data_IF_584925122536
#
_entry.id   IF_584925122536
#
_cell.length_a   1.000
_cell.length_b   1.000
_cell.length_c   1.000
_cell.angle_alpha   90.00
_cell.angle_beta   90.00
_cell.angle_gamma   90.00
#
_symmetry.space_group_name_H-M   'P 1'
#
loop_
_entity.id
_entity.type
_entity.pdbx_description
1 polymer ?
#
# COMPACT_ATOMS: atom_id res chain seq x y z
N UNK A 1 94.25 57.50 7.13
CA UNK A 1 92.95 57.23 6.73
C UNK A 1 91.65 57.90 8.21
N UNK A 2 90.58 58.50 7.81
CA UNK A 2 89.62 59.40 8.60
C UNK A 2 88.15 58.17 8.36
N UNK A 3 87.53 57.60 9.06
CA UNK A 3 86.22 56.84 8.74
C UNK A 3 85.47 58.31 8.56
N UNK A 4 84.79 58.15 7.21
CA UNK A 4 83.79 59.44 6.90
C UNK A 4 82.33 58.85 6.96
N UNK A 5 82.16 57.80 7.34
CA UNK A 5 81.05 56.47 7.73
C UNK A 5 80.66 57.10 8.88
N UNK A 6 81.73 57.74 9.89
CA UNK A 6 81.21 58.01 11.37
C UNK A 6 80.43 59.15 11.43
N UNK A 7 80.27 59.87 10.62
CA UNK A 7 80.08 60.92 10.98
C UNK A 7 79.12 61.03 10.11
N UNK A 8 77.82 61.35 10.31
CA UNK A 8 77.01 61.70 9.45
C UNK A 8 76.17 60.32 8.27
N UNK A 9 76.82 59.12 8.35
CA UNK A 9 76.83 58.34 7.28
C UNK A 9 77.79 58.62 6.37
N UNK A 10 78.46 59.39 6.31
CA UNK A 10 79.37 60.31 5.21
C UNK A 10 78.65 60.65 4.36
N UNK A 11 77.19 61.06 4.63
CA UNK A 11 75.84 62.19 3.40
C UNK A 11 75.14 60.98 3.23
N UNK A 12 75.35 59.33 2.96
CA UNK A 12 74.69 58.21 2.39
C UNK A 12 73.64 58.51 2.86
N UNK A 13 72.59 58.07 1.79
CA UNK A 13 71.29 58.29 2.23
C UNK A 13 71.34 56.68 3.47
N UNK A 14 71.65 55.53 2.53
CA UNK A 14 71.89 54.22 3.54
C UNK A 14 72.79 53.82 3.65
N UNK A 15 73.43 53.00 2.87
CA UNK A 15 75.12 52.54 3.38
C UNK A 15 75.84 53.22 3.12
N UNK A 16 77.28 53.53 3.49
CA UNK A 16 78.53 54.04 3.75
C UNK A 16 79.67 52.61 3.68
N UNK A 17 80.49 52.38 2.91
CA UNK A 17 81.67 52.25 3.26
C UNK A 17 82.81 53.08 2.96
N UNK A 18 83.48 53.15 4.45
CA UNK A 18 84.89 53.48 4.20
C UNK A 18 86.10 52.49 3.41
N UNK A 19 86.82 53.23 3.01
CA UNK A 19 87.85 52.88 1.69
C UNK A 19 88.96 53.75 2.41
N UNK A 20 90.38 53.13 2.14
CA UNK A 20 91.83 53.99 2.16
C UNK A 20 91.56 55.11 1.45
N UNK A 21 91.75 56.42 2.25
CA UNK A 21 91.28 58.03 1.50
C UNK A 21 90.38 58.40 0.94
N UNK A 22 89.17 57.65 1.22
CA UNK A 22 87.75 58.30 0.53
C UNK A 22 86.56 57.03 1.11
N UNK A 23 85.58 57.53 0.84
CA UNK A 23 84.38 56.58 1.23
C UNK A 23 83.27 56.09 -0.27
N UNK A 24 82.63 55.58 0.10
CA UNK A 24 81.95 55.38 -1.10
C UNK A 24 80.10 55.01 -0.58
N UNK A 25 79.10 55.65 -1.47
CA UNK A 25 77.82 54.88 -0.50
C UNK A 25 77.44 53.91 -1.68
N UNK A 26 76.31 52.95 -1.32
CA UNK A 26 75.96 51.81 -2.22
C UNK A 26 74.59 52.07 -1.09
N UNK A 27 73.38 51.31 -2.10
CA UNK A 27 72.36 51.16 -0.98
C UNK A 27 71.85 49.36 -1.16
N UNK A 28 70.96 49.44 -0.48
CA UNK A 28 70.01 48.38 -0.02
C UNK A 28 69.42 47.76 -1.32
N UNK A 29 69.20 46.27 -1.08
CA UNK A 29 68.54 45.45 -2.21
C UNK A 29 67.14 46.31 -2.59
N UNK A 30 67.37 46.55 -3.75
CA UNK A 30 66.11 47.14 -4.40
C UNK A 30 66.11 48.44 -5.26
N UNK A 31 67.43 48.65 -4.66
CA UNK A 31 67.73 51.02 -4.36
C UNK A 31 68.56 50.80 -5.68
N UNK A 32 68.73 51.49 -6.12
CA UNK A 32 69.82 52.32 -7.22
C UNK A 32 70.30 53.58 -7.08
N UNK A 33 71.58 53.65 -6.75
CA UNK A 33 72.59 54.62 -6.64
C UNK A 33 72.18 56.12 -7.65
N UNK A 34 71.81 57.30 -7.06
CA UNK A 34 71.42 58.46 -7.73
C UNK A 34 72.76 58.74 -8.28
N UNK A 35 72.23 59.60 -9.38
CA UNK A 35 74.08 60.52 -10.28
C UNK A 35 74.80 61.35 -9.12
N UNK A 36 74.22 62.03 -8.26
CA UNK A 36 74.61 62.32 -7.08
C UNK A 36 75.41 61.40 -5.80
N UNK A 37 75.43 60.26 -6.34
CA UNK A 37 76.25 59.32 -5.92
C UNK A 37 75.66 58.98 -3.85
N UNK A 38 75.13 59.87 -3.54
CA UNK A 38 74.80 59.85 -1.89
C UNK A 38 73.52 59.46 -2.14
N UNK A 39 72.56 59.58 -2.83
CA UNK A 39 70.86 59.04 -2.60
C UNK A 39 70.79 58.15 -3.37
N UNK A 40 69.59 56.92 -2.42
CA UNK A 40 69.29 55.75 -2.93
C UNK A 40 67.93 55.85 -3.77
N UNK A 41 67.45 55.44 -4.72
CA UNK A 41 66.02 55.43 -5.55
C UNK A 41 65.72 54.17 -5.58
N UNK A 42 64.64 54.05 -5.20
CA UNK A 42 63.89 52.97 -5.64
C UNK A 42 64.05 52.26 -6.82
N UNK A 43 63.93 50.82 -7.16
CA UNK A 43 64.39 50.62 -8.69
C UNK A 43 62.48 50.02 -8.60
N UNK A 44 62.02 50.78 -9.55
CA UNK A 44 60.52 50.17 -9.88
C UNK A 44 60.65 48.60 -10.73
N UNK A 45 60.30 47.87 -9.87
CA UNK A 45 60.67 46.22 -10.74
C UNK A 45 59.58 46.37 -11.73
N UNK A 46 58.32 46.60 -11.21
CA UNK A 46 57.16 46.71 -11.88
C UNK A 46 57.08 47.05 -13.61
N UNK A 47 57.87 48.37 -13.58
CA UNK A 47 58.46 48.71 -14.83
C UNK A 47 58.84 48.18 -16.09
N UNK A 48 59.46 47.21 -15.66
CA UNK A 48 60.05 46.05 -16.65
C UNK A 48 59.59 44.76 -16.75
N UNK A 49 58.81 44.09 -17.80
CA UNK A 49 58.09 42.74 -17.76
C UNK A 49 56.94 42.61 -16.45
N UNK A 50 56.92 43.78 -16.26
CA UNK A 50 55.82 43.72 -14.88
C UNK A 50 55.97 42.95 -13.87
N UNK A 51 57.77 42.94 -13.33
CA UNK A 51 58.38 42.55 -12.51
C UNK A 51 57.83 41.06 -12.76
N UNK A 52 57.89 40.36 -13.92
CA UNK A 52 58.09 39.11 -13.88
C UNK A 52 56.36 38.52 -13.46
N UNK A 53 55.23 39.17 -12.73
CA UNK A 53 54.01 38.73 -12.56
C UNK A 53 53.42 38.53 -13.43
N UNK A 54 52.68 37.54 -13.81
CA UNK A 54 51.68 36.71 -14.53
C UNK A 54 50.47 38.19 -14.44
N UNK A 55 49.35 38.46 -13.18
CA UNK A 55 48.99 39.38 -13.55
C UNK A 55 49.31 40.78 -13.05
N UNK A 56 48.95 41.41 -11.64
CA UNK A 56 49.07 42.69 -11.50
C UNK A 56 50.38 42.44 -10.52
N UNK A 57 51.49 43.17 -10.93
CA UNK A 57 52.87 43.88 -10.27
C UNK A 57 52.65 45.01 -9.23
N UNK A 58 52.68 45.49 -7.56
CA UNK A 58 52.67 46.50 -7.08
C UNK A 58 53.83 46.55 -6.61
N UNK A 59 55.01 47.72 -7.06
CA UNK A 59 56.21 48.58 -6.83
C UNK A 59 55.70 48.80 -5.12
N UNK A 60 57.13 48.68 -4.14
CA UNK A 60 56.76 49.03 -3.12
C UNK A 60 58.30 49.49 -3.04
N UNK A 61 58.66 50.30 -1.97
CA UNK A 61 60.16 50.94 -1.34
C UNK A 61 60.83 49.88 -1.19
N UNK A 62 61.87 49.27 -1.83
CA UNK A 62 62.82 48.54 -1.69
C UNK A 62 62.34 46.86 -1.81
N UNK A 63 61.44 46.83 -2.62
CA UNK A 63 60.73 45.61 -3.04
C UNK A 63 59.43 45.76 -4.08
N UNK A 64 59.06 44.52 -4.50
CA UNK A 64 57.89 44.56 -5.00
C UNK A 64 56.95 43.10 -4.98
N UNK A 65 55.87 43.28 -4.70
CA UNK A 65 54.40 41.86 -4.93
C UNK A 65 53.95 41.55 -6.33
N UNK A 66 53.47 40.31 -6.20
CA UNK A 66 52.93 39.93 -7.48
C UNK A 66 51.78 39.64 -6.62
N UNK A 67 50.02 40.28 -7.30
CA UNK A 67 48.89 39.79 -6.94
C UNK A 67 48.30 39.23 -8.44
N UNK A 68 47.16 38.63 -7.87
CA UNK A 68 46.20 38.07 -9.16
C UNK A 68 45.02 38.47 -8.50
N UNK A 69 44.01 38.90 -10.51
CA UNK A 69 42.97 38.75 -10.10
C UNK A 69 41.87 38.38 -9.55
N UNK A 70 40.66 38.89 -9.60
CA UNK A 70 39.67 38.09 -8.51
C UNK A 70 39.61 36.54 -9.32
N UNK A 71 39.26 35.08 -8.82
CA UNK A 71 38.99 34.49 -9.41
C UNK A 71 40.74 33.51 -9.28
N UNK A 72 41.55 34.13 -8.91
CA UNK A 72 43.06 33.39 -9.23
C UNK A 72 43.55 33.25 -8.13
N UNK A 73 44.32 32.71 -7.98
CA UNK A 73 45.51 32.12 -6.49
C UNK A 73 46.69 32.13 -7.09
N UNK A 74 47.79 33.22 -6.44
CA UNK A 74 49.31 32.99 -6.38
C UNK A 74 49.35 31.93 -6.21
N UNK A 75 50.58 31.06 -7.26
CA UNK A 75 50.95 29.85 -6.95
C UNK A 75 52.10 29.96 -5.91
N UNK A 76 52.93 28.87 -5.37
CA UNK A 76 53.97 29.22 -4.85
C UNK A 76 55.26 29.30 -5.14
N UNK A 77 55.40 30.16 -6.36
CA UNK A 77 56.54 30.59 -7.32
C UNK A 77 56.13 32.31 -6.96
N UNK A 78 55.56 32.64 -6.30
CA UNK A 78 54.63 34.02 -6.10
C UNK A 78 54.83 35.20 -7.34
N UNK A 79 54.66 34.53 -8.31
CA UNK A 79 54.56 35.03 -9.84
C UNK A 79 53.66 35.12 -10.41
N UNK A 80 53.20 33.51 -10.43
CA UNK A 80 52.53 32.97 -11.23
C UNK A 80 50.97 32.76 -10.49
N UNK A 81 49.41 33.03 -11.77
CA UNK A 81 48.04 33.08 -11.02
C UNK A 81 47.43 31.76 -11.76
N UNK A 82 47.14 31.11 -10.84
CA UNK A 82 46.61 30.01 -11.28
C UNK A 82 45.10 30.19 -10.76
N UNK A 83 43.65 29.64 -11.83
CA UNK A 83 42.47 29.30 -12.02
C UNK A 83 42.52 28.67 -10.51
N UNK A 84 41.27 29.40 -9.77
CA UNK A 84 41.01 28.91 -8.82
C UNK A 84 40.02 28.23 -8.67
N UNK A 85 39.88 26.46 -8.93
CA UNK A 85 38.79 25.49 -9.06
C UNK A 85 37.37 25.93 -7.84
N UNK A 86 36.69 26.65 -7.96
CA UNK A 86 35.53 26.92 -7.27
C UNK A 86 34.83 25.53 -6.56
N UNK A 87 35.01 25.00 -7.78
CA UNK A 87 33.98 23.22 -7.89
C UNK A 87 34.52 22.35 -7.09
N UNK A 88 36.24 22.63 -6.75
CA UNK A 88 36.89 21.18 -5.77
C UNK A 88 36.34 21.27 -4.56
N UNK A 89 35.61 22.83 -4.16
CA UNK A 89 34.87 22.78 -2.82
C UNK A 89 33.28 22.55 -2.75
N UNK A 90 32.96 21.79 -2.23
CA UNK A 90 31.59 21.70 -2.20
C UNK A 90 30.90 21.77 -3.54
N UNK A 91 31.10 21.54 -4.12
CA UNK A 91 30.74 21.40 -5.61
C UNK A 91 30.12 22.84 -6.01
N UNK A 92 31.42 23.72 -5.66
CA UNK A 92 30.72 25.29 -5.88
C UNK A 92 29.56 25.82 -4.95
N UNK A 93 29.09 24.96 -4.35
CA UNK A 93 27.67 25.65 -3.86
C UNK A 93 26.31 24.88 -5.03
N UNK A 94 26.99 24.45 -5.98
CA UNK A 94 25.81 24.21 -6.94
C UNK A 94 24.76 22.60 -6.39
N UNK A 95 23.43 22.69 -6.59
CA UNK A 95 22.67 21.96 -6.07
C UNK A 95 22.98 20.25 -7.03
N UNK A 96 23.06 20.49 -8.29
CA UNK A 96 23.36 19.45 -9.13
C UNK A 96 25.27 19.69 -9.37
N UNK A 97 25.43 20.42 -10.86
CA UNK A 97 26.85 20.26 -11.39
C UNK A 97 27.88 21.69 -11.24
N UNK A 98 28.58 21.65 -10.93
CA UNK A 98 29.57 22.64 -11.08
C UNK A 98 30.38 22.70 -12.31
N UNK A 99 30.32 23.88 -13.05
CA UNK A 99 31.51 24.02 -14.11
C UNK A 99 32.27 24.34 -13.53
N UNK A 100 33.79 24.27 -13.32
CA UNK A 100 34.62 25.84 -13.58
C UNK A 100 34.98 26.41 -14.79
N UNK A 101 35.04 26.92 -14.97
CA UNK A 101 35.80 28.39 -16.17
C UNK A 101 36.78 28.94 -15.76
N UNK A 102 37.22 29.21 -16.73
CA UNK A 102 38.60 30.79 -16.21
C UNK A 102 37.85 31.60 -15.87
N UNK A 103 38.85 32.07 -14.30
CA UNK A 103 38.49 33.20 -13.24
C UNK A 103 36.34 33.08 -12.56
N UNK A 104 36.13 32.18 -12.53
CA UNK A 104 34.83 31.27 -12.68
C UNK A 104 34.37 30.20 -12.22
N UNK A 105 32.85 29.76 -11.72
CA UNK A 105 32.40 29.33 -12.28
C UNK A 105 30.91 29.43 -12.42
N UNK A 106 29.86 28.23 -13.01
CA UNK A 106 28.38 28.29 -13.01
C UNK A 106 27.75 27.02 -12.86
N UNK A 107 26.75 27.15 -12.16
CA UNK A 107 26.27 25.31 -12.35
C UNK A 107 25.01 25.45 -13.04
N UNK A 108 25.25 23.93 -13.49
CA UNK A 108 24.52 23.49 -14.33
C UNK A 108 23.26 22.26 -14.41
N UNK A 109 22.29 22.32 -14.11
CA UNK A 109 21.45 21.28 -14.21
C UNK A 109 21.20 20.06 -15.31
N UNK A 110 20.71 19.48 -14.71
CA UNK A 110 20.55 18.19 -15.67
C UNK A 110 19.10 18.31 -16.12
N UNK A 111 18.75 17.39 -17.16
CA UNK A 111 17.98 17.23 -18.13
C UNK A 111 16.49 17.15 -17.33
N UNK A 112 15.69 17.74 -16.90
CA UNK A 112 14.20 17.70 -16.57
C UNK A 112 14.57 18.61 -15.41
N UNK A 113 15.32 19.75 -15.57
CA UNK A 113 15.32 20.91 -14.68
C UNK A 113 16.29 21.87 -15.23
N UNK A 114 15.23 23.51 -14.26
CA UNK A 114 15.83 24.21 -14.63
C UNK A 114 16.71 24.70 -13.79
N UNK A 115 17.70 25.65 -14.31
CA UNK A 115 18.75 26.65 -13.10
C UNK A 115 17.59 27.94 -12.43
N UNK A 116 17.56 28.10 -11.78
CA UNK A 116 16.82 29.43 -10.92
C UNK A 116 17.40 30.58 -10.96
N UNK A 117 16.99 31.47 -10.59
CA UNK A 117 17.68 32.75 -10.39
C UNK A 117 18.83 33.08 -9.93
N UNK A 118 18.60 32.28 -8.61
CA UNK A 118 19.98 32.11 -7.67
C UNK A 118 21.41 31.77 -8.33
N UNK A 119 20.74 31.03 -8.89
CA UNK A 119 22.21 30.18 -9.85
C UNK A 119 23.04 29.29 -9.71
N UNK A 120 22.60 28.86 -8.65
CA UNK A 120 22.97 27.71 -7.70
C UNK A 120 21.80 26.26 -7.28
N UNK A 121 20.54 26.10 -7.55
CA UNK A 121 19.17 25.53 -7.36
C UNK A 121 18.69 25.32 -8.70
N UNK A 122 18.70 24.02 -8.60
CA UNK A 122 17.77 23.11 -10.14
C UNK A 122 16.26 22.97 -9.57
N UNK A 123 15.63 23.97 -10.01
CA UNK A 123 14.30 23.56 -9.85
C UNK A 123 13.68 22.16 -10.94
N UNK A 124 12.52 21.97 -10.28
CA UNK A 124 11.84 20.80 -11.52
C UNK A 124 11.41 21.51 -12.18
N UNK A 125 11.13 20.77 -13.91
CA UNK A 125 10.65 21.06 -14.74
C UNK A 125 9.00 20.50 -14.85
N UNK A 126 7.75 21.39 -14.16
CA UNK A 126 6.78 20.55 -14.76
C UNK A 126 6.59 20.44 -16.55
N UNK A 127 6.83 19.34 -16.98
CA UNK A 127 6.29 19.02 -18.45
C UNK A 127 5.34 18.91 -18.55
N UNK A 128 4.30 18.82 -17.44
CA UNK A 128 2.71 18.86 -17.71
C UNK A 128 2.25 20.24 -17.88
N UNK A 129 2.96 21.34 -17.12
CA UNK A 129 2.10 22.57 -17.51
C UNK A 129 2.33 23.29 -19.27
N UNK A 130 2.76 22.21 -19.69
CA UNK A 130 2.94 22.61 -21.26
C UNK A 130 2.32 21.77 -21.93
N UNK A 131 1.57 22.01 -22.94
CA UNK A 131 0.64 20.93 -23.78
C UNK A 131 0.50 19.51 -22.75
N UNK A 132 -0.03 19.38 -21.58
CA UNK A 132 -0.12 18.44 -21.03
C UNK A 132 1.00 17.07 -21.31
N UNK A 133 2.38 17.58 -21.08
CA UNK A 133 3.62 16.99 -21.30
C UNK A 133 3.60 15.95 -22.98
N UNK A 134 2.05 16.43 -23.89
CA UNK A 134 2.06 15.33 -24.72
C UNK A 134 1.48 14.08 -24.50
N UNK A 135 1.09 13.73 -23.20
CA UNK A 135 -0.10 13.55 -22.79
C UNK A 135 -1.45 12.62 -23.78
N UNK A 136 -1.92 11.99 -23.87
CA UNK A 136 -3.40 12.06 -24.54
C UNK A 136 -4.32 12.38 -23.24
N UNK A 137 -4.24 11.65 -21.88
CA UNK A 137 -5.32 11.68 -20.76
C UNK A 137 -4.43 12.33 -19.92
N UNK A 138 -3.74 11.84 -18.75
CA UNK A 138 -3.55 12.40 -17.89
C UNK A 138 -1.74 12.37 -17.65
N UNK A 139 -1.14 13.42 -17.49
CA UNK A 139 0.54 14.32 -16.90
C UNK A 139 0.15 13.63 -15.65
N UNK A 140 1.39 12.89 -14.94
CA UNK A 140 1.63 13.36 -14.07
C UNK A 140 3.67 13.47 -14.21
N UNK A 141 3.68 14.98 -13.26
CA UNK A 141 5.22 15.31 -12.84
C UNK A 141 5.32 14.52 -11.79
N UNK A 142 6.86 14.22 -12.18
CA UNK A 142 7.72 13.28 -11.15
C UNK A 142 9.14 14.29 -11.15
N UNK A 143 9.58 14.16 -10.13
CA UNK A 143 11.10 14.65 -9.95
C UNK A 143 12.06 14.38 -11.08
N UNK A 144 12.77 15.16 -11.94
CA UNK A 144 13.70 15.38 -13.02
C UNK A 144 12.82 14.49 -14.23
N UNK A 145 11.38 13.82 -14.23
CA UNK A 145 10.86 13.70 -15.48
C UNK A 145 9.56 13.68 -15.24
N UNK A 146 8.48 13.22 -16.47
CA UNK A 146 7.25 12.92 -16.58
C UNK A 146 6.60 11.83 -16.34
N UNK A 147 6.00 11.29 -16.55
CA UNK A 147 5.17 10.35 -17.00
C UNK A 147 3.40 10.28 -17.88
N UNK A 148 3.38 9.72 -18.85
CA UNK A 148 1.70 9.79 -19.05
C UNK A 148 0.96 8.40 -18.26
N UNK A 149 -0.92 8.90 -18.10
CA UNK A 149 -1.16 8.10 -17.57
C UNK A 149 -2.68 7.81 -18.48
N UNK A 150 -3.06 6.37 -18.50
CA UNK A 150 -4.65 6.31 -18.88
C UNK A 150 -5.14 6.49 -17.76
N UNK A 151 -6.92 6.97 -17.93
CA UNK A 151 -7.91 6.57 -17.20
C UNK A 151 -8.55 5.29 -17.07
N UNK A 152 -9.22 5.06 -16.01
CA UNK A 152 -9.90 2.79 -16.17
C UNK A 152 -10.35 2.97 -17.32
N UNK A 153 -10.24 2.12 -17.91
CA UNK A 153 -10.88 1.63 -19.49
C UNK A 153 -9.79 1.61 -20.28
N UNK A 154 -8.78 2.37 -20.32
CA UNK A 154 -7.37 2.55 -21.25
C UNK A 154 -6.08 1.92 -20.86
N UNK A 155 -5.68 1.66 -22.02
CA UNK A 155 -4.10 1.30 -21.39
C UNK A 155 -2.99 2.19 -22.45
N UNK A 156 -2.17 2.25 -21.48
CA UNK A 156 -0.87 3.10 -21.90
C UNK A 156 -0.55 2.34 -23.57
N UNK A 157 0.01 2.94 -25.05
CA UNK A 157 0.45 2.55 -25.70
C UNK A 157 1.83 2.36 -25.97
N UNK A 158 2.45 1.70 -26.97
CA UNK A 158 4.41 1.82 -26.78
C UNK A 158 4.54 3.11 -27.20
N UNK A 159 3.94 4.33 -27.67
CA UNK A 159 4.83 5.23 -27.63
C UNK A 159 4.79 6.48 -26.40
N UNK A 160 4.22 5.63 -25.00
CA UNK A 160 4.27 6.08 -23.92
C UNK A 160 3.27 7.16 -23.55
N UNK A 161 2.69 7.93 -24.64
CA UNK A 161 1.96 8.99 -24.15
C UNK A 161 0.25 8.68 -24.85
N UNK A 162 0.13 8.11 -25.33
CA UNK A 162 -1.41 7.49 -26.07
C UNK A 162 -1.93 6.70 -24.89
N UNK A 163 -3.26 6.74 -25.20
CA UNK A 163 -4.35 5.75 -24.57
C UNK A 163 -4.93 5.05 -25.48
N UNK A 164 -4.92 3.72 -25.50
CA UNK A 164 -5.66 2.81 -26.46
C UNK A 164 -6.67 2.48 -25.60
N UNK A 165 -8.10 2.47 -25.80
CA UNK A 165 -9.18 1.46 -25.39
C UNK A 165 -8.72 0.40 -25.16
N UNK A 166 -9.27 -0.21 -23.49
CA UNK A 166 -9.33 -1.43 -23.63
C UNK A 166 -10.90 -2.09 -23.74
N UNK A 167 -10.36 -2.83 -24.77
CA UNK A 167 -11.79 -3.97 -24.98
C UNK A 167 -12.12 -5.09 -23.64
N UNK A 168 -12.90 -4.65 -23.14
CA UNK A 168 -12.77 -5.52 -22.09
C UNK A 168 -14.20 -6.84 -22.14
N UNK A 169 -14.29 -6.78 -23.53
CA UNK A 169 -15.38 -8.01 -24.28
C UNK A 169 -14.28 -8.71 -24.56
N UNK A 170 -13.34 -8.70 -24.81
CA UNK A 170 -12.04 -9.88 -25.60
C UNK A 170 -12.20 -10.71 -23.99
N UNK A 171 -11.83 -10.03 -22.76
CA UNK A 171 -11.54 -10.80 -22.42
C UNK A 171 -12.82 -11.60 -21.14
N UNK A 172 -13.41 -12.71 -21.55
CA UNK A 172 -14.25 -13.72 -20.59
C UNK A 172 -15.76 -12.41 -20.86
N UNK A 173 -15.67 -12.45 -22.41
CA UNK A 173 -16.91 -11.51 -22.58
C UNK A 173 -17.70 -10.17 -21.80
N UNK A 174 -16.18 -9.84 -21.25
CA UNK A 174 -16.44 -8.21 -20.07
C UNK A 174 -17.27 -9.15 -18.66
N UNK A 175 -17.43 -10.07 -18.34
CA UNK A 175 -18.21 -10.62 -17.42
C UNK A 175 -19.96 -10.66 -17.46
N UNK A 176 -19.92 -10.45 -19.30
CA UNK A 176 -21.79 -10.62 -19.51
C UNK A 176 -22.42 -11.76 -19.47
N UNK A 177 -23.19 -11.82 -19.33
CA UNK A 177 -23.74 -13.71 -19.33
C UNK A 177 -24.30 -13.80 -20.79
N UNK A 178 -24.79 -13.02 -21.46
CA UNK A 178 -25.27 -12.60 -22.69
C UNK A 178 -24.42 -11.67 -23.63
N UNK A 179 -24.74 -10.54 -24.52
CA UNK A 179 -23.55 -9.86 -24.95
C UNK A 179 -23.01 -9.04 -24.73
N UNK A 180 -21.51 -8.55 -24.49
CA UNK A 180 -21.11 -7.71 -24.39
C UNK A 180 -20.58 -6.64 -25.62
N UNK A 181 -21.01 -5.51 -25.54
CA UNK A 181 -20.60 -4.10 -26.20
C UNK A 181 -19.57 -3.57 -25.46
N UNK A 182 -18.10 -3.65 -26.87
CA UNK A 182 -17.25 -2.29 -26.53
C UNK A 182 -17.55 -0.99 -26.81
N UNK A 183 -17.25 -0.29 -25.98
CA UNK A 183 -17.40 1.35 -26.13
C UNK A 183 -15.78 1.74 -25.76
N UNK A 184 -15.71 3.73 -26.15
CA UNK A 184 -14.76 4.03 -25.68
C UNK A 184 -14.72 4.63 -24.25
N UNK A 185 -13.94 3.74 -23.70
CA UNK A 185 -13.49 3.83 -22.03
C UNK A 185 -14.46 2.55 -21.09
N UNK A 186 -15.07 2.18 -21.55
CA UNK A 186 -15.77 1.18 -20.93
C UNK A 186 -16.35 -0.30 -21.73
N UNK A 187 -17.03 -1.20 -21.69
CA UNK A 187 -18.35 -1.41 -22.26
C UNK A 187 -19.39 -1.80 -21.53
N UNK A 188 -20.65 -2.35 -22.36
CA UNK A 188 -21.85 -2.43 -21.73
C UNK A 188 -22.62 -4.03 -22.28
N UNK A 189 -23.03 -4.58 -20.89
CA UNK A 189 -23.72 -5.70 -21.06
C UNK A 189 -25.30 -5.78 -21.77
N UNK A 190 -25.73 -6.85 -22.76
CA UNK A 190 -27.25 -6.30 -23.05
C UNK A 190 -27.68 -8.19 -23.24
N UNK A 191 -28.94 -8.07 -23.23
CA UNK A 191 -29.66 -9.44 -23.17
C UNK A 191 -30.26 -9.52 -23.90
N UNK A 192 -30.34 -11.11 -25.38
CA UNK A 192 -31.53 -11.26 -26.18
C UNK A 192 -32.77 -11.28 -25.65
N UNK A 193 -33.61 -11.14 -26.28
CA UNK A 193 -35.38 -11.74 -26.36
C UNK A 193 -35.14 -12.27 -25.09
N UNK A 194 -36.47 -11.85 -24.59
CA UNK A 194 -37.27 -12.28 -23.69
C UNK A 194 -36.44 -12.15 -22.03
N UNK A 195 -35.27 -11.46 -22.12
CA UNK A 195 -34.22 -11.24 -20.60
C UNK A 195 -34.16 -10.06 -20.53
N UNK A 196 -33.95 -9.54 -19.04
CA UNK A 196 -33.81 -8.61 -18.76
C UNK A 196 -32.65 -8.24 -18.13
N UNK A 197 -31.94 -7.10 -17.95
CA UNK A 197 -30.80 -6.85 -17.64
C UNK A 197 -30.36 -6.75 -16.23
N UNK A 198 -29.78 -7.35 -15.27
CA UNK A 198 -30.43 -7.07 -13.53
C UNK A 198 -29.24 -5.99 -13.55
N UNK A 199 -29.57 -5.64 -12.24
CA UNK A 199 -29.17 -4.34 -11.51
C UNK A 199 -27.78 -4.22 -11.23
N UNK A 200 -26.94 -5.42 -11.25
CA UNK A 200 -25.80 -5.74 -11.50
C UNK A 200 -25.29 -5.06 -12.78
N UNK A 201 -25.61 -5.12 -13.80
CA UNK A 201 -25.34 -4.90 -15.46
C UNK A 201 -24.36 -5.93 -16.27
N UNK A 202 -24.53 -6.66 -15.60
CA UNK A 202 -23.78 -8.24 -15.87
C UNK A 202 -24.52 -9.36 -16.56
N UNK A 203 -25.77 -9.64 -15.48
CA UNK A 203 -27.07 -11.16 -15.70
C UNK A 203 -28.01 -10.74 -16.37
N UNK A 204 -28.20 -11.81 -17.39
CA UNK A 204 -29.68 -11.39 -17.60
C UNK A 204 -30.79 -12.43 -17.57
N UNK A 205 -31.82 -11.88 -16.55
CA UNK A 205 -32.74 -12.48 -15.82
C UNK A 205 -33.91 -12.43 -17.02
N UNK A 206 -34.38 -13.83 -17.31
CA UNK A 206 -35.32 -14.53 -17.61
C UNK A 206 -36.45 -13.40 -17.77
N UNK A 207 -37.12 -12.94 -18.71
CA UNK A 207 -38.75 -12.20 -18.41
C UNK A 207 -39.29 -13.40 -17.76
N UNK A 208 -39.74 -13.83 -17.05
CA UNK A 208 -40.67 -14.29 -16.28
C UNK A 208 -41.95 -13.62 -17.33
N UNK A 209 -42.14 -14.09 -18.41
CA UNK A 209 -43.98 -13.88 -18.85
C UNK A 209 -44.90 -13.96 -18.04
N UNK A 210 -45.44 -12.30 -18.17
CA UNK A 210 -47.03 -12.32 -17.64
C UNK A 210 -47.82 -13.53 -17.13
N UNK A 211 -47.42 -13.62 -15.83
CA UNK A 211 -47.68 -14.72 -14.96
C UNK A 211 -48.00 -13.57 -13.49
N UNK A 212 -49.02 -13.20 -13.82
CA UNK A 212 -49.89 -13.32 -12.49
C UNK A 212 -50.07 -14.63 -11.84
N UNK A 213 -48.34 -14.86 -11.21
CA UNK A 213 -48.32 -16.49 -9.95
C UNK A 213 -48.02 -16.20 -8.99
N UNK A 214 -48.97 -14.92 -8.41
CA UNK A 214 -48.76 -14.42 -7.00
C UNK A 214 -49.49 -15.84 -6.07
N UNK A 215 -49.21 -15.92 -5.03
CA UNK A 215 -50.04 -16.49 -3.89
C UNK A 215 -51.60 -16.31 -3.84
N UNK A 216 -51.93 -15.60 -4.86
CA UNK A 216 -53.39 -15.14 -4.82
C UNK A 216 -54.48 -16.18 -5.63
N UNK A 217 -53.65 -16.98 -6.68
CA UNK A 217 -54.22 -17.59 -7.84
C UNK A 217 -54.01 -19.27 -7.26
N UNK A 218 -54.59 -19.94 -6.78
CA UNK A 218 -54.04 -21.59 -6.29
C UNK A 218 -53.07 -21.72 -5.03
N UNK A 219 -52.62 -20.51 -4.13
CA UNK A 219 -51.81 -20.57 -3.36
C UNK A 219 -50.14 -20.80 -3.86
N UNK A 220 -50.46 -20.32 -5.37
CA UNK A 220 -49.19 -20.01 -6.30
C UNK A 220 -49.15 -21.53 -6.71
N UNK A 221 -49.90 -22.49 -6.40
CA UNK A 221 -49.61 -24.23 -6.75
C UNK A 221 -48.53 -24.52 -5.29
N UNK A 222 -48.73 -24.38 -4.18
CA UNK A 222 -47.99 -24.89 -3.18
C UNK A 222 -48.91 -25.53 -2.45
N UNK A 223 -48.05 -26.75 -1.88
CA UNK A 223 -49.56 -27.61 -1.12
C UNK A 223 -49.57 -26.67 0.19
N UNK A 224 -48.85 -26.40 1.16
CA UNK A 224 -48.56 -25.67 2.33
C UNK A 224 -49.16 -24.53 2.49
N UNK A 225 -47.63 -23.63 2.38
CA UNK A 225 -47.67 -22.01 2.66
C UNK A 225 -46.90 -21.45 1.11
N UNK A 226 -47.34 -20.27 0.91
CA UNK A 226 -46.73 -19.35 -0.09
C UNK A 226 -47.03 -17.83 -0.03
N UNK A 227 -45.24 -17.76 -0.19
CA UNK A 227 -45.05 -16.48 0.30
C UNK A 227 -44.94 -15.40 -1.44
N UNK A 228 -45.24 -14.31 -1.67
CA UNK A 228 -45.18 -13.37 -2.72
C UNK A 228 -43.90 -12.91 -2.42
N UNK A 229 -42.78 -12.75 -3.47
CA UNK A 229 -41.63 -12.27 -3.50
C UNK A 229 -41.81 -10.68 -4.47
N UNK A 230 -40.99 -10.11 -4.57
CA UNK A 230 -41.11 -8.68 -5.19
C UNK A 230 -41.44 -8.93 -6.89
N UNK A 231 -41.07 -10.31 -7.06
CA UNK A 231 -41.21 -10.67 -8.75
C UNK A 231 -41.33 -11.97 -9.13
N UNK A 232 -42.13 -12.61 -8.08
CA UNK A 232 -41.91 -14.30 -7.61
C UNK A 232 -42.80 -14.83 -6.57
N UNK A 233 -42.98 -16.25 -6.33
CA UNK A 233 -43.39 -16.19 -5.18
C UNK A 233 -42.54 -17.67 -4.56
N UNK A 234 -42.38 -18.21 -3.62
CA UNK A 234 -41.85 -19.28 -2.98
C UNK A 234 -42.62 -20.20 -1.87
N UNK A 235 -42.76 -21.34 -2.23
CA UNK A 235 -43.66 -22.50 -0.93
C UNK A 235 -42.64 -22.81 -0.47
N UNK A 236 -43.19 -23.07 1.06
CA UNK A 236 -42.57 -23.44 2.21
C UNK A 236 -43.51 -24.29 3.25
N UNK A 237 -43.50 -25.61 3.86
CA UNK A 237 -43.48 -26.16 4.77
C UNK A 237 -44.16 -25.88 6.44
N UNK A 238 -45.28 -26.49 6.97
CA UNK A 238 -45.28 -26.16 7.71
C UNK A 238 -44.62 -27.08 8.88
N UNK A 239 -44.39 -26.57 10.04
CA UNK A 239 -43.06 -27.74 10.90
C UNK A 239 -43.49 -28.84 11.33
N UNK A 240 -42.87 -29.86 11.26
CA UNK A 240 -43.49 -31.28 11.12
C UNK A 240 -43.15 -31.87 9.42
N UNK A 241 -42.94 -31.04 8.35
CA UNK A 241 -43.18 -31.46 6.73
C UNK A 241 -41.19 -30.78 6.39
N UNK A 242 -41.16 -31.47 5.33
CA UNK A 242 -40.27 -30.77 4.36
C UNK A 242 -40.23 -30.73 3.01
N UNK A 243 -40.17 -29.88 2.25
CA UNK A 243 -40.13 -29.40 0.70
C UNK A 243 -39.45 -30.52 0.06
N UNK A 244 -40.55 -30.89 -1.03
CA UNK A 244 -40.14 -31.95 -2.29
C UNK A 244 -39.29 -31.09 -3.28
N UNK A 245 -38.16 -31.79 -3.99
CA UNK A 245 -37.98 -31.50 -4.95
C UNK A 245 -38.56 -30.61 -6.37
N UNK A 246 -39.46 -31.00 -6.44
CA UNK A 246 -40.23 -30.05 -7.32
C UNK A 246 -40.80 -28.71 -6.48
N UNK A 247 -40.25 -28.20 -5.15
CA UNK A 247 -40.27 -26.63 -4.84
C UNK A 247 -42.10 -26.48 -4.76
N UNK A 248 -42.78 -27.48 -4.64
CA UNK A 248 -44.18 -27.33 -4.57
C UNK A 248 -45.13 -28.07 -2.97
N UNK A 249 -44.81 -29.38 -3.44
CA UNK A 249 -45.16 -30.36 -2.47
C UNK A 249 -44.40 -30.33 -0.91
N UNK A 250 -45.13 -30.97 0.14
CA UNK A 250 -44.96 -31.09 1.53
C UNK A 250 -44.91 -32.62 2.23
N UNK A 251 -43.77 -32.98 2.20
CA UNK A 251 -43.57 -33.98 2.71
C UNK A 251 -43.63 -34.51 4.34
N UNK A 252 -44.10 -35.11 4.90
CA UNK A 252 -43.73 -35.66 6.14
C UNK A 252 -42.90 -36.05 6.97
N UNK A 253 -42.19 -35.12 7.97
CA UNK A 253 -40.77 -35.82 8.15
C UNK A 253 -41.32 -36.99 9.37
N UNK A 254 -40.69 -37.84 8.93
CA UNK A 254 -40.61 -39.00 9.92
C UNK A 254 -39.80 -38.88 10.91
N UNK A 255 -40.09 -38.61 12.52
CA UNK A 255 -39.88 -37.70 13.46
C UNK A 255 -39.23 -39.54 14.18
N UNK A 256 -39.60 -40.29 13.85
CA UNK A 256 -39.22 -41.72 14.77
C UNK A 256 -38.11 -42.01 13.92
N UNK A 257 -37.63 -41.99 12.91
CA UNK A 257 -36.54 -42.46 11.77
C UNK A 257 -34.69 -42.17 12.55
N UNK A 258 -34.99 -41.48 13.35
CA UNK A 258 -33.66 -40.45 14.26
C UNK A 258 -33.92 -40.77 16.10
N UNK A 259 -33.47 -41.62 16.69
CA UNK A 259 -32.76 -41.76 17.74
C UNK A 259 -34.63 -41.77 18.20
N UNK A 260 -35.28 -42.48 17.82
CA UNK A 260 -36.75 -42.20 18.41
C UNK A 260 -37.47 -41.28 18.58
N UNK A 261 -37.40 -40.36 17.93
CA UNK A 261 -36.84 -38.76 18.50
C UNK A 261 -37.25 -38.78 19.90
N UNK A 262 -36.23 -39.33 21.22
CA UNK A 262 -36.34 -39.63 22.39
C UNK A 262 -37.54 -40.08 22.97
N UNK A 263 -38.23 -40.87 22.23
CA UNK A 263 -39.29 -41.96 22.92
C UNK A 263 -38.52 -42.88 23.50
N UNK A 264 -38.96 -43.05 24.80
CA UNK A 264 -38.15 -44.26 25.58
C UNK A 264 -38.40 -45.61 25.10
N UNK A 265 -39.49 -45.86 24.78
CA UNK A 265 -40.06 -47.14 23.89
C UNK A 265 -40.33 -47.04 22.61
N UNK A 266 -41.69 -46.71 21.75
CA UNK A 266 -42.52 -46.63 21.07
C UNK A 266 -42.65 -45.50 20.67
N UNK A 267 -41.76 -44.90 19.19
CA UNK A 267 -42.89 -43.63 18.32
C UNK A 267 -43.66 -43.78 17.61
N UNK A 268 -45.04 -42.59 17.47
CA UNK A 268 -45.67 -43.73 16.69
C UNK A 268 -45.66 -42.27 15.74
N UNK A 269 -44.94 -42.56 14.33
CA UNK A 269 -45.03 -40.89 13.27
C UNK A 269 -46.48 -40.65 12.72
N UNK A 270 -47.02 -39.31 13.06
CA UNK A 270 -48.35 -38.92 12.13
C UNK A 270 -47.64 -37.44 11.98
N UNK A 271 -48.72 -37.65 10.51
CA UNK A 271 -48.92 -36.53 9.85
C UNK A 271 -48.72 -34.84 10.59
N UNK A 272 -47.68 -33.99 10.39
CA UNK A 272 -46.67 -33.26 11.36
C UNK A 272 -45.93 -32.95 12.26
N UNK A 273 -45.93 -34.72 12.66
CA UNK A 273 -45.39 -34.79 14.43
C UNK A 273 -45.49 -36.30 14.25
N UNK A 274 -45.15 -36.18 15.97
CA UNK A 274 -45.16 -37.99 16.41
C UNK A 274 -45.91 -37.92 17.61
N UNK A 275 -45.94 -38.91 18.16
CA UNK A 275 -46.34 -39.53 19.69
C UNK A 275 -45.25 -40.79 19.96
N UNK A 276 -44.84 -40.45 21.25
CA UNK A 276 -44.41 -41.37 21.95
C UNK A 276 -45.71 -42.46 22.93
N UNK A 277 -45.69 -43.53 22.74
CA UNK A 277 -46.11 -44.65 23.75
C UNK A 277 -45.22 -45.81 24.13
N UNK A 278 -46.06 -46.27 25.37
CA UNK A 278 -45.52 -47.48 26.35
C UNK A 278 -45.96 -48.73 26.03
N UNK A 279 -45.24 -49.81 25.82
CA UNK A 279 -45.08 -51.14 25.84
C UNK A 279 -46.21 -51.66 27.49
N UNK A 280 -47.21 -52.38 27.62
CA UNK A 280 -47.57 -53.22 28.68
C UNK A 280 -46.72 -53.52 29.72
N UNK A 281 -47.57 -52.59 30.85
CA UNK A 281 -46.81 -52.80 32.07
C UNK A 281 -46.03 -51.46 32.45
N UNK A 282 -46.25 -50.59 31.84
CA UNK A 282 -45.66 -49.19 31.70
C UNK A 282 -46.93 -47.99 31.43
N UNK A 283 -46.75 -46.84 32.56
CA UNK A 283 -47.44 -46.00 32.04
C UNK A 283 -46.90 -44.88 31.41
N UNK A 284 -47.37 -43.68 30.34
CA UNK A 284 -46.75 -43.07 30.18
C UNK A 284 -46.27 -41.57 30.92
N UNK A 285 -44.91 -40.94 31.79
CA UNK A 285 -44.76 -40.40 32.01
C UNK A 285 -45.33 -38.75 31.80
N UNK A 286 -45.66 -37.87 32.37
CA UNK A 286 -46.60 -36.40 32.25
C UNK A 286 -45.47 -35.90 31.49
N UNK A 287 -44.23 -36.12 30.55
CA UNK A 287 -43.41 -35.30 30.09
C UNK A 287 -43.56 -36.06 28.49
N UNK A 288 -44.03 -37.06 28.46
CA UNK A 288 -44.81 -37.49 26.97
C UNK A 288 -43.84 -38.11 26.22
N UNK A 289 -42.34 -38.55 26.75
CA UNK A 289 -41.30 -39.00 26.06
C UNK A 289 -40.72 -40.30 26.76
N UNK A 290 -41.24 -40.50 28.61
CA UNK A 290 -40.72 -41.99 29.38
C UNK A 290 -41.75 -42.76 29.83
N UNK A 291 -41.73 -43.68 29.85
CA UNK A 291 -41.89 -44.94 30.60
C UNK A 291 -42.37 -44.83 31.68
N UNK A 292 -42.96 -45.12 32.79
CA UNK A 292 -42.13 -45.01 33.83
C UNK A 292 -43.39 -46.82 34.48
N UNK A 293 -42.62 -47.71 34.85
CA UNK A 293 -42.96 -48.77 35.51
C UNK A 293 -43.77 -49.03 36.02
N UNK A 294 -45.13 -49.73 36.01
CA UNK A 294 -46.23 -49.76 36.72
C UNK A 294 -46.23 -50.49 37.67
N UNK A 295 -46.00 -50.20 38.94
CA UNK A 295 -45.77 -51.17 40.05
C UNK A 295 -47.12 -52.00 40.51
N UNK A 296 -47.30 -53.23 40.24
CA UNK A 296 -48.33 -53.71 40.06
C UNK A 296 -48.51 -54.55 41.69
N UNK A 297 -47.30 -54.97 42.23
CA UNK A 297 -47.09 -54.74 43.75
C UNK A 297 -47.98 -54.25 44.23
N UNK A 298 -48.22 -52.75 44.40
CA UNK A 298 -48.57 -51.73 44.81
C UNK A 298 -50.24 -51.78 44.96
N UNK A 299 -50.79 -52.40 44.28
CA UNK A 299 -52.23 -52.75 44.55
C UNK A 299 -52.46 -54.58 44.16
N UNK A 300 -53.16 -54.92 45.90
CA UNK A 300 -53.65 -56.14 45.82
C UNK A 300 -52.35 -56.92 46.46
N UNK A 301 -51.08 -56.64 46.35
CA UNK A 301 -49.56 -57.13 46.85
C UNK A 301 -49.50 -58.01 45.13
N UNK A 302 -49.65 -57.47 44.10
CA UNK A 302 -49.92 -58.13 42.48
C UNK A 302 -50.89 -59.44 42.84
N UNK A 303 -51.41 -59.81 43.53
CA UNK A 303 -52.01 -61.26 43.94
C UNK A 303 -51.34 -61.94 44.22
N UNK A 304 -50.10 -62.08 45.14
CA UNK A 304 -49.45 -62.57 45.20
C UNK A 304 -49.32 -63.18 46.29
N UNK A 305 -49.37 -64.62 47.08
CA UNK A 305 -49.50 -65.10 48.46
C UNK A 305 -48.90 -64.99 49.53
N UNK A 306 -47.68 -64.60 49.15
CA UNK A 306 -46.29 -64.40 49.95
C UNK A 306 -45.88 -62.77 49.69
N UNK A 307 -44.57 -62.70 49.05
CA UNK A 307 -43.95 -61.74 48.80
C UNK A 307 -44.03 -60.98 46.92
N UNK A 308 -44.98 -60.68 46.59
CA UNK A 308 -44.49 -59.70 45.72
C UNK A 308 -43.53 -59.08 44.96
N UNK A 309 -42.54 -59.12 44.25
CA UNK A 309 -41.47 -58.34 44.20
C UNK A 309 -41.71 -57.67 42.29
N UNK A 310 -41.82 -56.21 42.51
CA UNK A 310 -42.17 -55.76 41.11
C UNK A 310 -40.40 -55.44 40.25
N UNK A 311 -41.02 -55.53 39.04
CA UNK A 311 -40.08 -55.33 38.20
C UNK A 311 -39.81 -54.82 36.49
N UNK A 312 -38.96 -54.58 36.13
CA UNK A 312 -39.16 -53.87 35.14
C UNK A 312 -40.01 -54.27 33.78
N UNK A 313 -41.64 -53.56 34.03
CA UNK A 313 -42.41 -54.11 33.17
C UNK A 313 -43.34 -55.15 33.42
N UNK A 314 -43.16 -55.62 34.72
CA UNK A 314 -44.11 -57.12 35.13
C UNK A 314 -44.10 -57.14 36.92
N UNK A 315 -44.14 -58.12 37.63
CA UNK A 315 -44.18 -58.29 38.76
C UNK A 315 -43.56 -60.16 38.99
N UNK A 316 -43.25 -60.36 39.96
CA UNK A 316 -43.36 -61.83 40.35
C UNK A 316 -43.47 -61.89 41.60
N UNK A 317 -44.50 -63.09 42.25
CA UNK A 317 -44.29 -63.82 43.32
C UNK A 317 -43.54 -64.47 43.73
N UNK A 318 -43.17 -64.99 45.21
CA UNK A 318 -41.67 -65.06 45.86
C UNK A 318 -42.46 -66.06 47.31
N UNK A 319 -41.73 -67.34 47.35
CA UNK A 319 -42.51 -67.89 48.37
C UNK A 319 -41.23 -67.45 49.78
N UNK A 320 -41.87 -67.31 51.23
CA UNK A 320 -40.96 -67.72 52.09
C UNK A 320 -40.18 -69.08 52.23
N UNK A 321 -38.84 -68.77 52.93
CA UNK A 321 -38.48 -70.37 53.14
C UNK A 321 -38.99 -71.75 53.08
N UNK A 322 -39.13 -72.64 52.49
CA UNK A 322 -39.86 -73.97 53.26
C UNK A 322 -41.15 -74.07 52.13
N UNK A 323 -41.04 -72.77 51.22
CA UNK A 323 -42.53 -72.76 50.39
C UNK A 323 -42.13 -73.18 48.55
N UNK A 324 -43.21 -73.30 48.03
CA UNK A 324 -42.27 -73.09 46.51
C UNK A 324 -43.51 -73.01 45.41
N UNK A 325 -43.41 -72.03 44.67
CA UNK A 325 -44.38 -71.40 43.86
C UNK A 325 -45.22 -72.56 43.00
N UNK A 326 -46.48 -72.57 43.56
CA UNK A 326 -47.07 -73.31 42.89
C UNK A 326 -47.14 -73.23 40.90
N UNK A 327 -48.08 -73.77 40.22
CA UNK A 327 -48.01 -73.40 38.63
C UNK A 327 -48.72 -72.28 38.38
N UNK A 328 -49.95 -72.10 39.18
CA UNK A 328 -50.14 -70.44 38.44
C UNK A 328 -49.68 -69.25 38.93
N UNK A 329 -47.92 -69.50 39.32
CA UNK A 329 -47.56 -68.46 39.37
C UNK A 329 -47.73 -67.44 41.08
N UNK A 330 -48.66 -67.61 41.70
CA UNK A 330 -49.12 -66.52 43.05
C UNK A 330 -49.19 -67.26 44.09
N UNK A 331 -49.15 -68.33 44.19
CA UNK A 331 -49.43 -68.94 45.43
C UNK A 331 -47.99 -70.00 46.07
N UNK A 332 -47.91 -70.05 46.95
CA UNK A 332 -46.68 -70.86 47.84
C UNK A 332 -47.72 -72.02 49.08
#
# INVERSE_FOLDING_TARGET
DVDECATSNGGCEQICTNTDGSFHCSCQVGYSLSIDSLSCNDVDECASANGGCGQTCTNSAGSYQCSCDTGYALNGDEHSCDDVDECSVANGGCDQSCVNTVASFHCQCGVGFLLNSDGFACDDVNECDTNNGGCNQNCVNIFGRYRCECGVGYHLNADGAGCDDVDECNSTNGGCDHNCTNTIGSYYCSCGDGYSLSNDGSACDGRASSFTANCADANGGCQQTCTNLISSFSCSCNRGYYLDFNGADCHDINECWMENNGCEQICHNSRGSFSCACTAGYLENPNGFSCDDIDECSSENGGCEHTCINTAGSYRCSCADGYALTSDGHNC
#
